data_IF_236340900500
#
_entry.id   IF_236340900500
#
_cell.length_a   1.000
_cell.length_b   1.000
_cell.length_c   1.000
_cell.angle_alpha   90.00
_cell.angle_beta   90.00
_cell.angle_gamma   90.00
#
_symmetry.space_group_name_H-M   'P 1'
#
loop_
_entity.id
_entity.type
_entity.pdbx_description
1 polymer ?
#
# COMPACT_ATOMS: atom_id res chain seq x y z
N UNK A 1 -17.56 -6.13 -0.82
CA UNK A 1 -17.87 -5.06 -0.26
C UNK A 1 -18.46 -3.72 -1.16
N UNK A 2 -19.24 -3.05 -0.37
CA UNK A 2 -20.18 -2.36 -0.57
C UNK A 2 -19.46 -0.60 -0.87
N UNK A 3 -20.26 0.30 -1.96
CA UNK A 3 -19.44 1.75 -2.16
C UNK A 3 -20.54 1.95 -1.91
N UNK A 4 -20.49 3.62 -1.35
CA UNK A 4 -20.99 4.70 -1.37
C UNK A 4 -20.88 6.34 -1.13
N UNK A 5 -20.62 6.86 -2.12
CA UNK A 5 -20.80 8.16 -2.33
C UNK A 5 -20.98 9.03 -1.63
N UNK A 6 -20.02 10.13 -1.25
CA UNK A 6 -21.13 11.42 -0.12
C UNK A 6 -21.97 11.81 -0.76
N UNK A 7 -23.41 11.94 0.11
CA UNK A 7 -24.75 12.32 -0.25
C UNK A 7 -25.65 11.04 -0.97
N UNK A 8 -24.70 9.91 -1.11
CA UNK A 8 -25.64 8.82 -1.60
C UNK A 8 -26.22 8.04 -0.22
N UNK A 9 -27.30 7.02 -0.12
CA UNK A 9 -27.55 5.91 0.63
C UNK A 9 -27.70 4.79 0.08
N UNK A 10 -27.15 4.05 0.48
CA UNK A 10 -27.47 2.14 0.22
C UNK A 10 -28.87 1.89 1.65
N UNK A 11 -29.20 0.40 0.60
CA UNK A 11 -29.99 0.04 1.95
C UNK A 11 -29.48 -1.43 1.89
N UNK A 12 -29.59 -2.44 3.05
CA UNK A 12 -29.48 -3.34 3.01
C UNK A 12 -31.17 -4.43 3.80
N UNK A 13 -31.32 -5.14 2.89
CA UNK A 13 -32.48 -5.69 2.97
C UNK A 13 -32.13 -7.19 3.42
N UNK A 14 -32.74 -8.11 4.60
CA UNK A 14 -32.56 -9.02 5.24
C UNK A 14 -34.16 -9.92 5.00
N UNK A 15 -34.21 -10.58 4.22
CA UNK A 15 -35.41 -11.15 4.27
C UNK A 15 -35.30 -12.93 4.92
N UNK A 16 -36.32 -13.14 5.45
CA UNK A 16 -36.89 -14.09 5.95
C UNK A 16 -37.28 -15.28 4.77
N UNK A 17 -37.00 -16.29 4.44
CA UNK A 17 -36.97 -17.23 3.28
C UNK A 17 -37.98 -18.13 3.61
N UNK A 18 -38.16 -18.67 4.97
CA UNK A 18 -39.22 -20.19 5.07
C UNK A 18 -39.87 -19.20 6.67
N UNK A 19 -40.86 -19.55 6.71
CA UNK A 19 -41.54 -19.87 8.30
C UNK A 19 -40.74 -20.15 9.01
N UNK A 20 -41.26 -19.45 10.58
CA UNK A 20 -39.98 -19.96 11.48
C UNK A 20 -40.81 -20.43 12.77
N UNK A 21 -41.12 -21.19 13.47
CA UNK A 21 -41.73 -21.74 14.70
C UNK A 21 -41.77 -20.66 15.96
N UNK A 22 -40.59 -20.27 16.05
CA UNK A 22 -39.90 -18.70 16.53
C UNK A 22 -39.33 -17.51 15.54
N UNK A 23 -39.75 -16.52 16.59
CA UNK A 23 -39.81 -14.99 15.80
C UNK A 23 -38.13 -15.29 15.69
N UNK A 24 -37.43 -14.20 14.77
CA UNK A 24 -36.20 -13.76 14.46
C UNK A 24 -36.25 -12.50 14.98
N UNK A 25 -35.03 -12.16 15.22
CA UNK A 25 -34.55 -10.46 15.47
C UNK A 25 -33.62 -10.60 14.53
N UNK A 26 -33.34 -9.41 14.01
CA UNK A 26 -32.63 -8.80 12.93
C UNK A 26 -32.10 -7.54 13.24
N UNK A 27 -30.98 -7.75 13.91
CA UNK A 27 -30.44 -5.72 14.44
C UNK A 27 -29.13 -5.93 13.91
N UNK A 28 -28.86 -4.58 13.57
CA UNK A 28 -27.28 -4.04 13.40
C UNK A 28 -26.59 -3.64 14.43
N UNK A 29 -25.27 -4.14 14.36
CA UNK A 29 -24.10 -3.37 15.52
C UNK A 29 -23.18 -3.26 14.60
N UNK A 30 -22.46 -2.73 15.19
CA UNK A 30 -20.97 -1.67 14.79
C UNK A 30 -20.24 -2.91 15.21
N UNK A 31 -19.01 -3.53 14.22
CA UNK A 31 -18.04 -4.37 14.46
C UNK A 31 -16.56 -3.25 14.97
N UNK A 32 -16.72 -2.18 15.32
CA UNK A 32 -15.61 -1.29 15.77
C UNK A 32 -15.48 -1.28 17.10
N UNK A 33 -13.97 -2.07 17.48
CA UNK A 33 -13.55 -2.06 18.73
C UNK A 33 -13.91 -1.06 19.90
N UNK A 34 -13.79 -0.43 19.37
CA UNK A 34 -14.38 1.10 20.33
C UNK A 34 -15.58 1.13 20.70
N UNK A 35 -16.92 0.84 19.59
CA UNK A 35 -17.90 0.44 19.86
C UNK A 35 -18.53 -0.69 20.92
N UNK A 36 -17.67 -1.66 20.61
CA UNK A 36 -17.30 -3.04 21.36
C UNK A 36 -16.76 -2.98 23.20
N UNK A 37 -16.49 -2.15 23.07
CA UNK A 37 -15.26 -1.62 24.72
C UNK A 37 -14.59 -2.82 24.24
N UNK A 38 -14.18 -2.54 23.65
CA UNK A 38 -12.72 -3.69 23.29
C UNK A 38 -11.18 -2.78 23.32
N UNK A 39 -11.55 -1.88 22.81
CA UNK A 39 -9.81 -0.59 22.83
C UNK A 39 -10.11 0.43 23.41
N UNK A 40 -8.96 0.69 23.55
CA UNK A 40 -9.65 2.49 24.21
C UNK A 40 -9.55 3.61 23.39
N UNK A 41 -10.57 4.32 23.32
CA UNK A 41 -10.94 5.00 22.23
C UNK A 41 -11.65 6.98 22.56
N UNK A 42 -10.27 7.62 22.89
CA UNK A 42 -10.77 8.66 23.52
C UNK A 42 -11.32 9.31 22.55
N UNK A 43 -12.74 9.80 22.90
CA UNK A 43 -13.20 10.83 22.01
C UNK A 43 -14.11 10.13 20.82
N UNK A 44 -14.02 9.12 20.58
CA UNK A 44 -14.23 7.88 19.84
C UNK A 44 -15.90 8.31 19.85
N UNK A 45 -16.34 8.55 18.57
CA UNK A 45 -18.38 8.13 18.96
C UNK A 45 -18.47 7.04 18.24
N UNK A 46 -19.03 6.48 19.29
CA UNK A 46 -19.43 4.62 19.99
C UNK A 46 -20.27 4.12 18.87
N UNK A 47 -21.04 5.14 18.73
CA UNK A 47 -22.62 5.20 18.07
C UNK A 47 -22.76 4.65 16.99
N UNK A 48 -21.74 5.12 16.07
CA UNK A 48 -21.70 5.52 14.56
C UNK A 48 -20.10 5.44 13.78
N UNK A 49 -19.97 4.94 12.44
CA UNK A 49 -18.67 5.29 12.05
C UNK A 49 -18.65 6.69 11.50
N UNK A 50 -18.03 7.32 10.81
CA UNK A 50 -17.32 8.86 10.68
C UNK A 50 -18.15 9.15 9.08
N UNK A 51 -18.66 9.87 9.46
CA UNK A 51 -20.19 10.39 7.86
C UNK A 51 -20.82 9.03 7.81
N UNK A 52 -21.34 8.37 8.51
CA UNK A 52 -22.04 7.56 7.37
C UNK A 52 -23.16 7.21 9.32
N UNK A 53 -24.22 7.74 8.68
CA UNK A 53 -25.61 7.43 9.52
C UNK A 53 -25.77 6.12 9.56
N UNK A 54 -26.59 5.38 10.20
CA UNK A 54 -27.28 4.30 9.95
C UNK A 54 -29.01 4.41 10.54
N UNK A 55 -29.92 3.80 10.08
CA UNK A 55 -31.22 3.84 10.25
C UNK A 55 -31.76 2.41 10.56
N UNK A 56 -33.04 1.98 10.95
CA UNK A 56 -33.35 0.77 11.09
C UNK A 56 -33.17 -0.10 12.45
N UNK A 57 -34.35 -0.81 12.68
CA UNK A 57 -35.14 -1.91 13.71
C UNK A 57 -33.67 -2.80 14.13
N UNK A 58 -33.55 -2.93 15.62
CA UNK A 58 -34.50 -4.13 15.69
C UNK A 58 -35.39 -4.88 14.84
N UNK A 59 -35.80 -5.72 13.90
CA UNK A 59 -36.65 -6.10 13.40
C UNK A 59 -37.29 -7.86 13.77
N UNK A 60 -38.15 -8.33 14.02
CA UNK A 60 -38.81 -9.36 14.10
C UNK A 60 -39.67 -9.64 12.89
N UNK A 61 -39.30 -10.79 12.33
CA UNK A 61 -39.75 -11.42 11.43
C UNK A 61 -39.75 -13.28 11.94
N UNK A 62 -41.25 -13.15 11.91
CA UNK A 62 -41.76 -14.60 11.41
C UNK A 62 -42.23 -15.17 10.31
N UNK A 63 -42.89 -14.91 9.88
CA UNK A 63 -43.32 -15.18 8.27
C UNK A 63 -41.90 -15.21 7.07
N UNK A 64 -42.91 -15.96 6.09
CA UNK A 64 -42.00 -16.37 5.12
C UNK A 64 -42.19 -15.36 4.03
N UNK A 65 -41.06 -14.55 3.42
CA UNK A 65 -40.45 -13.31 2.51
C UNK A 65 -41.09 -11.71 3.74
N UNK A 66 -41.20 -11.87 5.39
CA UNK A 66 -41.36 -10.87 5.82
C UNK A 66 -39.83 -10.25 5.74
N UNK A 67 -39.13 -9.11 5.59
CA UNK A 67 -37.80 -8.55 5.59
C UNK A 67 -37.78 -7.09 6.57
N UNK A 68 -36.38 -7.19 7.12
CA UNK A 68 -36.03 -5.65 7.25
C UNK A 68 -34.81 -5.31 6.43
N UNK A 69 -34.93 -3.72 6.92
CA UNK A 69 -34.59 -2.62 5.86
C UNK A 69 -33.41 -1.96 6.63
N UNK A 70 -31.96 -2.02 6.70
CA UNK A 70 -31.39 -1.17 7.21
C UNK A 70 -30.72 -0.25 6.35
N UNK A 71 -31.27 1.23 6.25
CA UNK A 71 -30.74 2.19 5.67
C UNK A 71 -29.60 2.60 6.19
N UNK A 72 -28.06 3.02 5.34
CA UNK A 72 -26.87 3.23 5.39
C UNK A 72 -26.61 4.94 4.64
N UNK A 73 -26.76 6.47 5.22
CA UNK A 73 -26.65 7.84 4.66
C UNK A 73 -25.20 8.09 5.02
N UNK A 74 -24.59 8.32 3.73
CA UNK A 74 -23.29 8.90 3.47
C UNK A 74 -23.59 10.28 3.65
N UNK A 75 -22.98 10.87 4.34
CA UNK A 75 -22.66 12.77 4.77
C UNK A 75 -22.33 13.94 3.52
N UNK A 76 -22.92 14.37 2.55
CA UNK A 76 -22.38 15.45 1.62
C UNK A 76 -21.41 15.43 1.53
N UNK A 77 -20.94 15.90 2.80
CA UNK A 77 -19.03 16.38 3.56
C UNK A 77 -17.87 15.45 3.68
N UNK A 78 -18.60 13.96 3.63
CA UNK A 78 -17.70 12.98 4.21
C UNK A 78 -16.65 13.06 2.97
N UNK A 79 -15.28 13.08 3.94
CA UNK A 79 -14.29 12.65 3.11
C UNK A 79 -14.08 10.22 2.72
N UNK A 80 -13.02 10.90 1.89
CA UNK A 80 -12.87 9.23 1.75
C UNK A 80 -12.59 8.44 2.95
N UNK A 81 -13.04 7.01 3.05
CA UNK A 81 -12.92 6.26 3.73
C UNK A 81 -13.35 4.99 4.06
N UNK A 82 -12.69 3.87 4.81
CA UNK A 82 -12.79 2.81 5.51
C UNK A 82 -12.20 1.16 4.78
N UNK A 83 -12.44 0.44 5.25
CA UNK A 83 -13.97 0.14 4.97
C UNK A 83 -14.12 -0.11 6.24
N UNK A 84 -15.77 0.80 6.74
CA UNK A 84 -16.94 0.45 7.94
C UNK A 84 -17.32 -0.87 8.15
N UNK A 85 -17.27 -1.52 8.88
CA UNK A 85 -17.20 -2.94 9.09
C UNK A 85 -18.97 -3.03 10.09
N UNK A 86 -20.11 -3.13 9.84
CA UNK A 86 -20.89 -3.83 10.89
C UNK A 86 -21.26 -4.89 10.70
N UNK A 87 -21.97 -5.60 12.05
CA UNK A 87 -22.61 -6.54 11.61
C UNK A 87 -24.24 -6.95 12.17
N UNK A 88 -24.93 -7.74 11.02
CA UNK A 88 -26.01 -7.74 11.05
C UNK A 88 -26.07 -8.85 11.82
N UNK A 89 -26.84 -9.07 13.51
CA UNK A 89 -26.83 -10.31 13.97
C UNK A 89 -28.48 -10.79 13.75
N UNK A 90 -28.59 -11.51 13.77
CA UNK A 90 -29.99 -12.54 13.77
C UNK A 90 -29.54 -13.71 14.78
N UNK A 91 -30.81 -13.23 15.90
CA UNK A 91 -31.22 -14.22 17.23
C UNK A 91 -32.44 -14.78 16.51
N UNK A 92 -32.18 -16.06 16.96
CA UNK A 92 -33.86 -16.80 17.32
C UNK A 92 -33.74 -18.49 18.12
N UNK A 93 -34.60 -17.80 19.18
CA UNK A 93 -34.61 -18.33 20.40
C UNK A 93 -33.07 -18.28 21.16
N UNK A 94 -32.09 -19.65 21.31
CA UNK A 94 -30.88 -19.34 21.95
C UNK A 94 -29.64 -19.26 21.15
N UNK A 95 -30.18 -19.58 19.58
CA UNK A 95 -28.88 -19.06 18.51
C UNK A 95 -29.12 -17.83 18.11
N UNK A 96 -27.70 -17.47 17.70
CA UNK A 96 -27.41 -16.26 17.20
C UNK A 96 -25.94 -16.64 16.05
N UNK A 97 -26.57 -15.69 14.72
CA UNK A 97 -26.02 -15.72 13.59
C UNK A 97 -25.12 -14.70 13.10
N UNK A 98 -23.97 -14.09 13.00
CA UNK A 98 -23.60 -12.59 12.65
C UNK A 98 -23.33 -12.85 11.08
N UNK A 99 -23.65 -11.82 10.50
CA UNK A 99 -23.49 -11.58 9.24
C UNK A 99 -22.45 -10.36 8.86
N UNK A 100 -21.21 -10.52 8.70
CA UNK A 100 -20.68 -9.33 8.25
C UNK A 100 -20.95 -8.31 7.59
N UNK A 101 -20.98 -6.92 7.39
CA UNK A 101 -21.09 -6.01 6.09
C UNK A 101 -20.33 -4.70 6.43
N UNK A 102 -19.88 -5.06 4.93
CA UNK A 102 -18.51 -4.13 4.51
C UNK A 102 -18.99 -2.27 3.77
N UNK A 103 -18.75 -1.33 4.54
CA UNK A 103 -19.16 -0.15 3.93
C UNK A 103 -18.05 0.42 3.07
N UNK A 104 -17.76 0.92 1.75
CA UNK A 104 -16.22 1.82 1.96
C UNK A 104 -16.61 3.21 1.08
N UNK A 105 -16.29 4.27 1.55
CA UNK A 105 -16.68 5.51 1.13
C UNK A 105 -15.08 6.04 0.08
N UNK A 106 -15.24 5.67 -1.61
CA UNK A 106 -13.86 5.73 -1.87
C UNK A 106 -13.26 6.96 -2.43
N UNK A 107 -12.00 6.92 -2.95
CA UNK A 107 -11.23 8.00 -3.27
C UNK A 107 -10.89 7.84 -5.10
N UNK A 108 -11.64 8.62 -5.95
CA UNK A 108 -10.94 8.10 -7.13
C UNK A 108 -11.79 6.85 -7.71
N UNK A 109 -10.92 6.28 -9.01
CA UNK A 109 -12.28 5.66 -9.41
C UNK A 109 -11.64 3.80 -9.30
N UNK A 110 -10.64 4.18 -9.27
CA UNK A 110 -9.31 2.71 -8.99
C UNK A 110 -9.50 2.46 -7.16
N UNK A 111 -9.44 1.46 -6.80
CA UNK A 111 -9.24 0.81 -5.75
C UNK A 111 -8.00 0.00 -5.56
N UNK A 112 -7.46 0.35 -4.46
CA UNK A 112 -5.94 -0.66 -3.92
C UNK A 112 -5.98 -1.41 -5.09
N UNK A 113 -6.78 -3.04 -4.67
CA UNK A 113 -6.64 -4.00 -5.03
C UNK A 113 -6.39 -4.18 -6.92
N UNK A 114 -7.57 -3.56 -7.54
CA UNK A 114 -7.73 -3.28 -8.53
C UNK A 114 -6.14 -2.55 -9.50
N UNK A 115 -5.71 -1.67 -8.23
CA UNK A 115 -4.23 -1.06 -8.79
C UNK A 115 -3.34 -2.36 -8.87
N UNK A 116 -2.90 -2.62 -7.95
CA UNK A 116 -2.37 -4.25 -7.13
C UNK A 116 -2.15 -4.98 -8.73
N UNK A 117 -3.66 -5.52 -8.93
CA UNK A 117 -3.95 -6.18 -9.60
C UNK A 117 -3.08 -6.06 -11.25
N UNK A 118 -3.60 -4.55 -11.86
CA UNK A 118 -2.81 -4.09 -12.89
C UNK A 118 -1.49 -4.52 -12.66
N UNK A 119 -0.86 -3.97 -11.89
CA UNK A 119 0.89 -4.31 -11.85
C UNK A 119 1.21 -6.13 -11.82
N UNK A 120 0.49 -6.75 -10.78
CA UNK A 120 0.18 -8.15 -11.58
C UNK A 120 0.20 -8.60 -12.82
N UNK A 121 -0.76 -8.04 -13.31
CA UNK A 121 -0.90 -8.39 -14.85
C UNK A 121 -0.06 -8.28 -16.07
N UNK A 122 1.10 -6.83 -15.18
CA UNK A 122 1.71 -6.73 -16.43
C UNK A 122 3.47 -7.37 -16.27
N UNK A 123 3.43 -7.73 -14.84
CA UNK A 123 4.73 -9.07 -14.25
C UNK A 123 4.08 -10.26 -15.04
N UNK A 124 2.95 -10.44 -15.55
CA UNK A 124 2.08 -12.02 -15.87
C UNK A 124 2.11 -12.99 -14.80
N UNK A 125 1.19 -12.15 -13.93
CA UNK A 125 1.10 -12.84 -12.54
C UNK A 125 -0.45 -12.80 -11.92
N UNK A 126 -1.05 -14.02 -11.49
CA UNK A 126 -2.25 -14.06 -11.08
C UNK A 126 -2.71 -12.83 -10.42
N UNK A 127 -3.88 -12.45 -10.08
CA UNK A 127 -4.32 -11.49 -9.92
C UNK A 127 -4.66 -11.72 -8.26
N UNK A 128 -4.79 -11.26 -7.17
CA UNK A 128 -5.34 -11.49 -5.91
C UNK A 128 -6.65 -11.27 -5.64
N UNK A 129 -7.23 -11.42 -4.56
CA UNK A 129 -8.83 -11.54 -4.09
C UNK A 129 -8.23 -10.40 -2.73
N UNK A 130 -9.47 -9.46 -2.76
CA UNK A 130 -9.22 -8.92 -1.74
C UNK A 130 -10.39 -9.25 -0.67
N UNK A 131 -9.59 -9.33 0.64
CA UNK A 131 -10.56 -9.95 1.92
C UNK A 131 -10.97 -8.70 2.45
N UNK A 132 -12.55 -8.44 2.77
CA UNK A 132 -12.93 -7.18 3.70
C UNK A 132 -12.52 -7.26 4.98
N UNK A 133 -12.31 -8.50 5.76
CA UNK A 133 -11.76 -8.73 7.19
C UNK A 133 -10.92 -8.22 7.47
N UNK A 134 -9.48 -8.30 6.42
CA UNK A 134 -8.07 -7.89 6.47
C UNK A 134 -8.33 -6.18 6.18
N UNK A 135 -9.27 -5.82 4.83
CA UNK A 135 -9.12 -4.65 4.67
C UNK A 135 -9.66 -3.86 5.97
N UNK A 136 -10.74 -4.25 6.58
CA UNK A 136 -10.96 -3.79 8.03
C UNK A 136 -10.10 -3.80 9.48
N UNK A 137 -9.28 -4.53 9.47
CA UNK A 137 -8.15 -4.65 10.37
C UNK A 137 -7.05 -3.42 10.01
N UNK A 138 -6.92 -3.49 8.71
CA UNK A 138 -5.40 -2.28 8.04
C UNK A 138 -6.37 -1.39 8.36
N UNK A 139 -7.53 -0.82 8.59
CA UNK A 139 -8.21 0.51 8.43
C UNK A 139 -8.02 0.63 9.88
N UNK A 140 -8.16 -0.03 10.86
CA UNK A 140 -8.22 0.00 11.59
C UNK A 140 -6.52 -0.06 12.75
N UNK A 141 -5.46 -0.58 11.74
CA UNK A 141 -4.01 -0.89 11.71
C UNK A 141 -3.90 1.50 11.35
N UNK A 142 -4.57 1.41 10.32
CA UNK A 142 -4.27 2.92 9.59
C UNK A 142 -4.78 4.34 11.00
N UNK A 143 -5.70 3.86 11.13
CA UNK A 143 -6.48 4.81 12.75
C UNK A 143 -5.30 5.00 14.19
N UNK A 144 -4.99 3.86 14.20
CA UNK A 144 -3.68 3.90 15.54
C UNK A 144 -2.61 4.63 14.80
N UNK A 145 -2.06 4.16 13.28
CA UNK A 145 -0.84 5.35 13.35
C UNK A 145 -0.92 6.52 13.08
N UNK A 146 -2.24 7.05 12.61
CA UNK A 146 -2.97 8.85 12.50
C UNK A 146 -3.13 9.21 13.93
N UNK A 147 -3.66 8.19 14.80
CA UNK A 147 -3.62 8.90 16.25
C UNK A 147 -2.17 8.69 16.93
N UNK A 148 -1.39 7.86 16.65
CA UNK A 148 -0.05 7.96 17.74
C UNK A 148 1.05 8.07 16.85
N UNK A 149 1.06 8.91 15.67
CA UNK A 149 2.32 9.37 15.21
C UNK A 149 2.96 10.75 15.90
N UNK A 150 3.88 10.98 15.71
CA UNK A 150 5.22 9.91 15.23
C UNK A 150 5.87 8.57 15.83
N UNK A 151 5.34 8.88 17.01
CA UNK A 151 6.14 7.75 18.49
C UNK A 151 5.89 6.41 18.53
N UNK A 152 4.91 5.82 17.15
CA UNK A 152 5.04 4.34 16.98
C UNK A 152 5.71 3.84 15.86
N UNK A 153 5.96 2.29 15.80
CA UNK A 153 6.67 1.50 15.35
C UNK A 153 6.02 1.67 14.04
N UNK A 154 6.40 1.71 12.75
CA UNK A 154 5.33 1.22 11.38
C UNK A 154 4.69 0.51 11.17
N UNK A 155 5.21 -0.54 11.23
CA UNK A 155 4.82 -2.11 11.35
C UNK A 155 4.08 -2.85 12.82
N UNK A 156 4.05 -2.08 13.43
CA UNK A 156 3.35 -2.60 14.71
C UNK A 156 2.50 -1.74 15.60
N UNK A 157 1.96 -2.20 16.77
CA UNK A 157 1.13 -1.46 17.70
C UNK A 157 1.77 -1.89 19.27
N UNK A 158 1.66 -0.79 19.87
CA UNK A 158 1.72 -0.95 21.75
C UNK A 158 -0.07 -0.92 21.62
N UNK A 159 -0.29 -2.12 22.61
CA UNK A 159 -1.68 -2.46 22.73
C UNK A 159 -2.38 -1.48 24.30
N UNK A 160 -1.42 -0.64 24.75
CA UNK A 160 -1.86 0.27 25.64
C UNK A 160 -1.97 1.69 24.93
N UNK A 161 -1.64 1.86 24.11
CA UNK A 161 -1.98 3.18 23.27
C UNK A 161 -3.60 2.94 22.77
N UNK A 162 -4.08 4.59 22.99
CA UNK A 162 -5.15 4.97 22.04
C UNK A 162 -5.21 4.27 20.90
N UNK A 163 -6.94 3.77 20.46
CA UNK A 163 -7.21 3.03 19.28
C UNK A 163 -5.95 1.92 18.94
N UNK A 164 -5.12 1.21 19.41
CA UNK A 164 -4.37 0.24 19.72
C UNK A 164 -5.75 -0.96 19.25
N UNK A 165 -5.58 -2.11 18.61
CA UNK A 165 -6.21 -3.23 18.45
C UNK A 165 -5.43 -4.39 17.91
N UNK A 166 -5.54 -5.73 18.81
CA UNK A 166 -5.04 -6.73 18.57
C UNK A 166 -5.36 -7.12 17.14
N UNK A 167 -6.16 -6.93 16.41
CA UNK A 167 -6.24 -6.86 14.77
C UNK A 167 -5.76 -5.78 13.95
N UNK A 168 -5.97 -4.77 14.31
CA UNK A 168 -4.84 -3.39 13.80
C UNK A 168 -2.65 -4.32 13.77
N UNK A 169 -2.81 -4.32 15.12
CA UNK A 169 -1.52 -4.53 14.71
C UNK A 169 -1.31 -5.82 13.76
N UNK A 170 -2.39 -7.39 14.01
CA UNK A 170 -1.70 -7.88 12.92
C UNK A 170 -1.73 -7.94 11.53
N UNK A 171 -2.38 -6.67 11.41
CA UNK A 171 -2.38 -6.24 9.98
C UNK A 171 -1.55 -5.68 9.53
N UNK A 172 -0.64 -4.79 10.25
CA UNK A 172 0.77 -3.59 11.09
C UNK A 172 1.56 -4.85 9.92
N UNK A 173 1.74 -5.84 10.78
CA UNK A 173 2.68 -6.58 10.67
C UNK A 173 2.72 -7.94 9.92
N UNK A 174 1.55 -7.83 9.20
CA UNK A 174 1.89 -8.72 7.47
C UNK A 174 1.59 -7.62 6.26
N UNK A 175 1.61 -6.53 6.11
CA UNK A 175 1.50 -5.43 5.31
C UNK A 175 2.56 -4.60 5.05
N UNK A 176 2.29 -3.87 3.66
CA UNK A 176 2.97 -2.69 3.76
C UNK A 176 2.33 -1.45 3.61
N UNK A 177 3.48 -0.54 4.28
CA UNK A 177 2.38 0.74 4.98
C UNK A 177 2.84 1.89 4.29
N UNK A 178 2.46 2.87 4.55
CA UNK A 178 2.25 4.33 3.43
C UNK A 178 1.54 5.17 4.28
N UNK A 179 2.62 6.39 4.76
CA UNK A 179 1.71 7.68 5.57
C UNK A 179 1.52 8.69 4.94
N UNK A 180 0.82 9.49 4.36
CA UNK A 180 0.89 10.83 3.60
C UNK A 180 -0.32 11.87 4.73
N UNK A 181 0.49 13.08 4.65
CA UNK A 181 0.14 14.04 5.72
C UNK A 181 0.56 15.29 4.42
N UNK A 182 -0.12 15.91 4.18
CA UNK A 182 -0.93 17.23 3.33
C UNK A 182 -1.79 17.66 3.41
N UNK A 183 -1.39 19.49 3.13
CA UNK A 183 -2.61 20.37 2.75
C UNK A 183 -2.14 21.10 1.41
N UNK A 184 -2.63 21.29 0.68
CA UNK A 184 -2.29 22.29 -0.17
C UNK A 184 -3.46 23.58 -0.53
N UNK A 185 -3.07 24.75 -1.31
CA UNK A 185 -4.17 25.88 -0.83
C UNK A 185 -4.90 25.91 0.23
N UNK A 186 -5.04 26.19 1.53
CA UNK A 186 -5.46 25.82 2.74
C UNK A 186 -6.43 24.85 2.62
N UNK A 187 -6.55 24.03 2.26
CA UNK A 187 -7.40 22.81 2.42
C UNK A 187 -6.98 21.41 2.08
N UNK A 188 -7.21 20.01 3.13
CA UNK A 188 -6.43 19.02 3.45
C UNK A 188 -6.55 18.04 2.13
N UNK A 189 -5.57 17.57 1.63
CA UNK A 189 -5.32 16.71 0.24
C UNK A 189 -5.42 15.08 0.90
N UNK A 190 -5.71 14.41 0.16
CA UNK A 190 -5.95 12.91 -0.09
C UNK A 190 -5.64 12.25 -1.61
N UNK A 191 -4.71 11.07 -0.85
CA UNK A 191 -4.13 10.33 -2.17
C UNK A 191 -5.22 9.35 -2.33
N UNK A 192 -5.43 9.15 -3.57
CA UNK A 192 -6.03 7.83 -4.27
C UNK A 192 -5.28 6.89 -4.08
N UNK A 193 -6.23 5.83 -3.25
CA UNK A 193 -6.14 4.45 -3.30
C UNK A 193 -5.01 3.71 -4.51
N UNK A 194 -5.20 4.46 -4.91
CA UNK A 194 -3.83 3.49 -6.36
C UNK A 194 -2.17 4.09 -5.80
N UNK A 195 -2.32 5.47 -5.41
CA UNK A 195 -1.06 5.70 -5.28
C UNK A 195 -0.46 5.07 -4.18
N UNK A 196 -0.76 4.28 -3.05
CA UNK A 196 0.40 3.71 -2.00
C UNK A 196 0.50 2.39 -2.47
N UNK A 197 -0.01 1.99 -3.62
CA UNK A 197 0.36 0.77 -4.62
C UNK A 197 1.63 1.26 -5.50
N UNK A 198 1.14 1.94 -6.37
CA UNK A 198 2.27 3.03 -7.24
C UNK A 198 3.60 2.93 -6.56
N UNK A 199 3.71 3.77 -5.33
CA UNK A 199 4.92 3.95 -4.60
C UNK A 199 5.34 2.82 -3.81
N UNK A 200 4.78 1.57 -3.59
CA UNK A 200 4.91 0.50 -3.15
C UNK A 200 5.88 -0.21 -3.86
N UNK A 201 4.85 -0.49 -5.17
CA UNK A 201 5.74 -1.00 -6.59
C UNK A 201 7.31 -0.27 -6.93
N UNK A 202 7.39 1.02 -6.82
CA UNK A 202 8.29 1.82 -7.27
C UNK A 202 9.59 1.37 -6.24
N UNK A 203 9.33 1.35 -4.83
CA UNK A 203 10.11 0.82 -3.85
C UNK A 203 10.71 -0.77 -3.47
N UNK A 204 12.04 -1.02 -4.31
CA UNK A 204 12.07 -2.06 -4.39
C UNK A 204 11.74 -3.30 -3.61
N UNK A 205 11.84 -3.51 -1.60
CA UNK A 205 11.85 -3.66 -0.52
C UNK A 205 10.33 -4.04 -0.30
N UNK A 206 9.06 -3.02 -1.05
CA UNK A 206 8.25 -3.09 -0.64
C UNK A 206 7.19 -3.81 -2.19
N UNK A 207 8.00 -3.91 -2.83
CA UNK A 207 7.66 -4.31 -4.26
C UNK A 207 7.51 -5.94 -4.22
N UNK A 208 8.94 -6.81 -3.73
CA UNK A 208 9.19 -8.17 -3.42
C UNK A 208 7.75 -8.73 -2.96
N UNK A 209 7.46 -8.76 -1.73
CA UNK A 209 6.18 -9.52 -1.03
C UNK A 209 4.87 -9.07 -2.23
N UNK A 210 4.67 -7.79 -3.10
CA UNK A 210 3.33 -7.61 -4.08
C UNK A 210 3.43 -8.26 -5.75
N UNK A 211 4.88 -8.59 -5.59
CA UNK A 211 4.79 -9.14 -7.12
C UNK A 211 5.21 -10.71 -6.46
N UNK A 212 5.35 -10.96 -5.38
CA UNK A 212 5.30 -12.42 -5.22
C UNK A 212 4.36 -13.30 -5.89
N UNK A 213 4.68 -14.66 -6.32
CA UNK A 213 4.04 -15.14 -7.33
C UNK A 213 2.94 -16.39 -6.52
N UNK A 214 3.75 -16.72 -5.46
CA UNK A 214 2.53 -17.19 -3.94
C UNK A 214 1.57 -16.43 -3.36
N UNK A 215 1.52 -15.07 -3.99
CA UNK A 215 0.73 -14.49 -3.01
C UNK A 215 -1.15 -14.37 -3.30
N UNK A 216 -1.69 -14.90 -2.92
CA UNK A 216 -3.23 -15.19 -3.28
C UNK A 216 -4.04 -14.18 -3.19
N UNK A 217 -4.09 -13.10 -1.87
CA UNK A 217 -4.59 -12.37 -1.09
C UNK A 217 -4.13 -11.45 -0.66
N UNK A 218 -4.55 -9.76 -1.06
CA UNK A 218 -4.19 -8.90 -0.73
C UNK A 218 -5.08 -7.59 0.28
N UNK A 219 -5.39 -7.08 0.82
CA UNK A 219 -6.55 -6.37 1.04
C UNK A 219 -6.02 -5.02 1.25
N UNK A 220 -6.15 -4.03 1.32
CA UNK A 220 -6.31 -2.98 1.54
C UNK A 220 -7.09 -1.96 2.41
N UNK A 221 -6.57 -1.36 3.11
CA UNK A 221 -7.52 -0.43 4.30
C UNK A 221 -6.78 1.13 4.37
N UNK A 222 -7.55 1.68 4.71
CA UNK A 222 -6.40 3.63 4.61
C UNK A 222 -7.76 4.29 5.39
N UNK A 223 -7.13 4.31 6.40
CA UNK A 223 -7.41 5.50 7.34
C UNK A 223 -7.51 7.13 6.98
N UNK A 224 -8.29 7.65 6.82
CA UNK A 224 -8.40 9.15 6.49
C UNK A 224 -8.67 10.10 8.14
N UNK A 225 -8.07 11.46 8.31
CA UNK A 225 -8.98 12.19 9.23
C UNK A 225 -7.90 13.87 8.66
N UNK A 226 -8.72 15.24 9.11
CA UNK A 226 -8.07 16.24 8.90
C UNK A 226 -7.76 16.23 10.39
N UNK A 227 -6.37 17.18 10.56
CA UNK A 227 -5.91 16.94 11.83
C UNK A 227 -4.66 18.08 11.72
N UNK A 228 -4.75 18.50 12.65
CA UNK A 228 -3.62 19.56 12.76
C UNK A 228 -2.19 18.94 12.69
N UNK A 229 -1.09 19.40 11.96
CA UNK A 229 0.40 18.68 11.61
C UNK A 229 1.27 19.81 12.48
N UNK A 230 2.09 19.43 13.84
CA UNK A 230 2.92 20.45 13.65
C UNK A 230 2.42 22.00 14.31
N UNK A 231 1.38 22.00 15.04
CA UNK A 231 0.01 23.19 15.46
C UNK A 231 -0.36 24.26 13.92
N UNK A 232 0.19 23.74 12.93
CA UNK A 232 -0.76 24.09 11.83
C UNK A 232 -2.18 23.64 11.30
N UNK A 233 -3.35 23.97 11.44
CA UNK A 233 -4.86 22.96 11.31
C UNK A 233 -4.68 22.80 10.30
N UNK A 234 -5.59 21.85 9.96
CA UNK A 234 -6.38 21.22 8.79
C UNK A 234 -5.53 20.61 7.70
N UNK A 235 -4.60 19.41 8.21
CA UNK A 235 -4.17 18.83 7.30
C UNK A 235 -4.69 17.65 7.20
N UNK A 236 -4.83 17.25 5.89
CA UNK A 236 -4.93 15.78 5.22
C UNK A 236 -3.92 14.91 5.82
N UNK A 237 -4.57 13.57 6.41
CA UNK A 237 -3.96 12.67 7.04
C UNK A 237 -4.20 11.35 6.38
N UNK A 238 -3.59 10.62 6.27
CA UNK A 238 -3.93 9.09 5.03
C UNK A 238 -2.43 8.02 5.69
N UNK A 239 -3.12 7.20 6.44
CA UNK A 239 -2.57 6.26 6.98
C UNK A 239 -3.15 4.48 5.98
N UNK A 240 -2.69 4.20 5.12
CA UNK A 240 -2.47 2.84 4.24
C UNK A 240 -1.97 1.53 4.61
N UNK A 241 -2.47 0.44 4.91
CA UNK A 241 -1.99 -0.60 5.07
C UNK A 241 -2.27 -1.72 4.12
N UNK A 242 -1.41 -2.14 3.68
CA UNK A 242 -2.18 -3.53 2.26
C UNK A 242 -1.36 -4.79 3.24
N UNK A 243 -2.32 -5.37 4.22
CA UNK A 243 -1.98 -6.94 4.61
C UNK A 243 -1.65 -7.85 3.08
N UNK A 244 -0.82 -8.73 2.83
CA UNK A 244 -0.33 -9.62 1.67
C UNK A 244 -0.45 -10.88 2.83
N UNK A 245 -1.22 -12.13 2.03
CA UNK A 245 -1.57 -13.52 2.93
C UNK A 245 -1.12 -14.36 1.48
N UNK A 246 -0.02 -15.50 1.63
CA UNK A 246 0.67 -16.24 0.66
C UNK A 246 0.19 -17.56 0.84
N UNK A 247 0.21 -17.85 -0.61
CA UNK A 247 0.12 -19.98 -0.37
C UNK A 247 1.15 -20.27 0.67
N UNK A 248 1.12 -21.57 0.42
CA UNK A 248 1.94 -22.41 1.12
C UNK A 248 2.66 -22.72 -0.38
N UNK A 249 2.66 -23.06 -1.63
CA UNK A 249 3.02 -22.99 -2.89
C UNK A 249 4.52 -22.61 -2.87
N UNK A 250 4.89 -23.28 -3.48
CA UNK A 250 6.17 -22.58 -4.13
C UNK A 250 6.55 -21.57 -5.27
N UNK A 251 7.11 -20.79 -5.41
CA UNK A 251 6.96 -19.50 -6.19
C UNK A 251 7.44 -20.21 -7.67
N UNK A 252 6.55 -20.17 -8.72
CA UNK A 252 6.10 -20.55 -9.94
C UNK A 252 7.31 -19.98 -10.79
N UNK A 253 8.16 -19.29 -10.75
CA UNK A 253 8.88 -18.98 -11.61
C UNK A 253 9.76 -17.57 -11.25
N UNK A 254 10.61 -17.08 -11.82
CA UNK A 254 11.62 -15.91 -11.67
C UNK A 254 10.62 -14.98 -11.88
N UNK A 255 11.10 -13.68 -11.14
CA UNK A 255 10.44 -12.69 -12.17
C UNK A 255 11.52 -10.93 -11.83
N UNK A 256 11.46 -11.26 -13.28
CA UNK A 256 12.51 -9.54 -13.79
C UNK A 256 11.33 -8.58 -13.80
N UNK A 257 12.16 -7.55 -12.94
CA UNK A 257 10.76 -5.97 -12.99
C UNK A 257 11.95 -4.96 -12.75
N UNK A 258 11.27 -4.00 -14.15
CA UNK A 258 10.34 -4.06 -14.85
C UNK A 258 10.20 -5.18 -16.10
N UNK A 259 9.05 -5.27 -16.12
CA UNK A 259 8.59 -7.13 -17.18
C UNK A 259 9.37 -7.05 -18.29
N UNK A 260 9.97 -7.95 -18.72
CA UNK A 260 10.17 -7.90 -20.25
C UNK A 260 9.43 -7.92 -21.28
N UNK A 261 9.79 -7.07 -22.59
CA UNK A 261 9.20 -5.94 -23.13
C UNK A 261 7.60 -5.64 -22.89
N UNK A 262 7.39 -5.08 -21.88
CA UNK A 262 6.12 -4.04 -21.03
C UNK A 262 6.33 -3.05 -21.10
N UNK A 263 5.53 -2.05 -21.27
CA UNK A 263 5.53 -0.74 -20.55
C UNK A 263 4.75 -0.81 -19.04
N UNK A 264 5.45 0.22 -18.58
CA UNK A 264 5.75 0.08 -17.20
C UNK A 264 5.22 2.08 -17.68
N UNK A 265 4.31 1.92 -16.57
CA UNK A 265 3.89 3.49 -16.34
C UNK A 265 4.71 4.33 -15.32
N UNK A 266 5.85 3.85 -14.47
CA UNK A 266 6.76 4.79 -13.63
C UNK A 266 7.92 4.95 -14.24
N UNK A 267 8.61 6.51 -13.75
CA UNK A 267 9.85 6.08 -14.57
C UNK A 267 11.15 6.66 -13.08
N UNK A 268 10.26 6.97 -12.42
CA UNK A 268 11.15 7.02 -11.11
C UNK A 268 11.21 6.58 -9.24
N UNK A 269 11.56 6.44 -8.46
CA UNK A 269 11.42 6.28 -7.64
C UNK A 269 11.69 7.01 -6.49
N UNK A 270 10.48 7.15 -5.51
CA UNK A 270 10.60 8.62 -4.64
C UNK A 270 10.79 8.77 -3.29
N UNK A 271 11.85 7.78 -3.33
CA UNK A 271 12.38 7.57 -1.66
C UNK A 271 11.38 7.21 -0.52
N UNK A 272 11.87 7.71 0.93
CA UNK A 272 10.97 7.29 1.50
C UNK A 272 10.78 5.82 2.52
N UNK A 273 11.70 4.71 1.75
CA UNK A 273 11.86 3.22 1.99
C UNK A 273 12.42 3.15 2.69
N UNK A 274 11.89 2.54 3.78
CA UNK A 274 12.66 1.18 5.06
C UNK A 274 13.11 -0.28 4.54
N UNK A 275 13.57 -1.08 4.73
CA UNK A 275 15.16 -1.03 4.35
C UNK A 275 15.42 0.68 3.14
N UNK A 276 16.04 1.12 3.56
CA UNK A 276 16.88 2.25 2.61
C UNK A 276 17.42 1.35 1.05
N UNK A 277 17.03 1.57 -0.10
CA UNK A 277 17.50 1.19 -1.19
C UNK A 277 18.84 1.95 -1.82
N UNK A 278 19.08 2.71 -0.83
CA UNK A 278 20.07 3.58 -1.78
C UNK A 278 21.38 3.63 -0.89
N UNK A 279 21.15 3.09 1.00
CA UNK A 279 22.18 3.59 1.62
C UNK A 279 23.33 2.80 1.49
N UNK A 280 23.58 1.88 0.67
CA UNK A 280 24.28 0.87 0.26
C UNK A 280 25.14 2.14 -0.86
N UNK A 281 24.57 2.14 -1.86
CA UNK A 281 25.12 3.20 -3.07
C UNK A 281 25.68 4.59 -2.59
N UNK A 282 25.20 5.52 -1.03
CA UNK A 282 25.94 6.39 -0.42
C UNK A 282 27.27 5.55 -0.22
N UNK A 283 27.09 4.74 0.55
CA UNK A 283 28.05 3.97 1.53
C UNK A 283 28.93 3.02 0.57
N UNK A 284 29.22 2.67 -0.45
CA UNK A 284 29.68 1.55 -0.90
C UNK A 284 31.16 0.87 -0.25
N UNK A 285 31.81 1.24 0.55
CA UNK A 285 32.68 0.44 1.34
C UNK A 285 32.13 0.42 2.68
N UNK A 286 31.08 0.42 3.23
CA UNK A 286 30.54 0.03 4.38
C UNK A 286 30.18 -1.48 4.30
N UNK A 287 29.65 -1.92 2.68
CA UNK A 287 29.27 -3.67 3.23
C UNK A 287 30.38 -4.56 2.63
N UNK A 288 29.92 -5.52 3.33
CA UNK A 288 30.85 -6.72 3.71
C UNK A 288 31.53 -7.16 2.26
N UNK A 289 30.90 -6.85 1.08
CA UNK A 289 31.33 -7.34 -0.40
C UNK A 289 31.04 -5.47 -0.91
N UNK A 290 31.73 -4.92 -1.77
CA UNK A 290 31.38 -3.61 -2.37
C UNK A 290 29.89 -4.03 -3.61
N UNK A 291 29.09 -3.00 -3.59
CA UNK A 291 27.71 -3.18 -4.28
C UNK A 291 28.69 -3.08 -6.18
N UNK A 292 27.64 -2.98 -6.84
CA UNK A 292 28.63 -2.97 -8.22
C UNK A 292 28.06 -1.19 -9.18
N UNK A 293 29.18 -0.27 -9.20
CA UNK A 293 28.51 0.85 -9.38
C UNK A 293 29.24 1.11 -11.22
N UNK A 294 28.69 1.22 -11.97
CA UNK A 294 29.19 1.46 -13.02
C UNK A 294 29.76 3.01 -13.03
N UNK A 295 29.97 4.26 -11.96
CA UNK A 295 30.45 5.19 -12.04
C UNK A 295 30.57 5.52 -10.67
N UNK A 296 32.30 5.79 -10.26
CA UNK A 296 32.17 5.99 -8.90
C UNK A 296 32.42 7.49 -8.91
N UNK A 297 32.23 8.06 -7.30
CA UNK A 297 31.86 9.46 -7.15
C UNK A 297 30.48 9.88 -7.23
N UNK A 298 29.48 9.67 -7.68
CA UNK A 298 28.11 9.85 -7.79
C UNK A 298 27.56 9.76 -6.59
N UNK A 299 26.66 11.13 -6.10
CA UNK A 299 25.64 11.42 -4.97
C UNK A 299 24.43 10.85 -5.20
N UNK A 300 24.19 9.58 -4.65
CA UNK A 300 22.85 8.96 -4.47
C UNK A 300 21.73 9.41 -3.60
N UNK A 301 21.12 10.76 -4.05
CA UNK A 301 20.24 11.34 -3.17
C UNK A 301 20.98 12.08 -2.34
N UNK A 302 20.11 13.17 -1.53
CA UNK A 302 20.52 13.69 -0.32
C UNK A 302 19.54 13.28 0.72
N UNK A 303 19.94 12.94 1.60
CA UNK A 303 19.29 12.99 2.68
C UNK A 303 19.89 14.26 4.11
N UNK A 304 18.81 15.23 4.04
CA UNK A 304 19.15 16.44 4.91
C UNK A 304 18.67 16.03 6.16
N UNK A 305 19.55 15.32 6.66
CA UNK A 305 19.18 14.68 8.34
C UNK A 305 19.00 16.05 9.55
N UNK A 306 19.00 17.39 8.67
CA UNK A 306 19.06 18.18 9.43
C UNK A 306 17.35 19.32 10.27
N UNK A 307 16.37 18.73 9.73
CA UNK A 307 15.55 19.57 10.66
C UNK A 307 13.85 19.28 10.09
N UNK A 308 13.21 18.94 10.54
CA UNK A 308 11.30 19.04 10.08
C UNK A 308 10.70 19.93 9.12
N UNK A 309 10.37 20.24 8.12
CA UNK A 309 9.80 19.05 7.22
C UNK A 309 10.53 18.17 6.34
N UNK A 310 10.45 16.91 6.27
CA UNK A 310 11.64 16.51 5.34
C UNK A 310 10.80 17.20 3.55
N UNK A 311 11.89 17.47 3.38
CA UNK A 311 11.90 18.26 1.83
C UNK A 311 13.06 17.59 1.28
N UNK A 312 13.34 16.39 0.94
CA UNK A 312 13.74 15.44 -0.17
C UNK A 312 14.46 16.87 -1.19
N UNK A 313 15.91 17.54 -0.97
CA UNK A 313 15.90 18.06 -1.80
C UNK A 313 17.38 17.32 -3.09
N UNK A 314 16.35 16.11 -2.89
CA UNK A 314 17.15 15.08 -3.72
C UNK A 314 16.72 15.03 -4.84
N UNK A 315 17.38 14.95 -6.26
CA UNK A 315 17.00 14.64 -7.52
C UNK A 315 16.06 13.54 -7.53
N UNK A 316 15.16 12.84 -8.14
CA UNK A 316 14.55 11.57 -8.35
C UNK A 316 15.44 10.56 -8.97
N UNK A 317 15.30 9.51 -8.27
CA UNK A 317 16.12 8.69 -8.63
C UNK A 317 15.71 7.79 -9.94
N UNK A 318 16.21 6.97 -11.05
CA UNK A 318 15.51 6.04 -11.97
C UNK A 318 14.44 5.21 -10.91
N UNK A 319 13.64 4.54 -12.29
CA UNK A 319 12.67 3.76 -11.83
C UNK A 319 13.75 2.02 -10.91
N UNK A 320 13.54 1.39 -9.89
CA UNK A 320 14.01 0.55 -9.36
C UNK A 320 14.17 -1.07 -10.53
N UNK A 321 15.12 -1.67 -10.43
CA UNK A 321 15.14 -2.93 -11.72
C UNK A 321 15.34 -4.16 -10.55
N UNK A 322 14.59 -4.95 -10.78
CA UNK A 322 14.96 -5.91 -9.73
C UNK A 322 14.67 -7.28 -9.77
N UNK A 323 15.72 -8.40 -10.05
CA UNK A 323 15.44 -9.59 -10.12
C UNK A 323 15.19 -10.13 -8.91
N UNK A 324 14.18 -11.18 -9.16
CA UNK A 324 13.44 -12.23 -7.70
C UNK A 324 13.35 -13.69 -8.37
N UNK A 325 14.80 -14.63 -7.94
CA UNK A 325 14.70 -15.72 -8.39
C UNK A 325 13.67 -16.98 -7.50
N UNK A 326 13.91 -16.64 -6.40
CA UNK A 326 13.39 -17.69 -5.63
C UNK A 326 14.24 -18.82 -5.06
N UNK A 327 15.28 -18.47 -5.35
CA UNK A 327 16.23 -19.47 -4.88
C UNK A 327 17.23 -18.95 -3.44
N UNK A 328 16.50 -19.70 -2.47
CA UNK A 328 17.05 -18.87 -1.29
C UNK A 328 18.63 -18.95 -0.61
N UNK A 329 19.57 -17.90 -0.60
CA UNK A 329 20.64 -17.89 -0.24
C UNK A 329 21.23 -16.58 -0.72
N UNK A 330 22.72 -16.44 0.03
CA UNK A 330 23.35 -15.19 -0.66
C UNK A 330 23.78 -14.37 -2.26
N UNK A 331 23.24 -13.66 -2.37
CA UNK A 331 23.25 -13.03 -3.29
C UNK A 331 24.39 -11.83 -3.71
N UNK A 332 25.12 -11.61 -4.63
CA UNK A 332 26.04 -10.72 -5.40
C UNK A 332 25.65 -10.23 -6.67
N UNK A 333 25.95 -8.90 -6.96
CA UNK A 333 26.01 -8.48 -8.21
C UNK A 333 27.63 -8.51 -8.89
N UNK A 334 27.68 -9.25 -9.40
CA UNK A 334 29.25 -9.15 -10.70
C UNK A 334 28.70 -7.98 -11.53
N UNK A 335 28.11 -7.66 -12.35
CA UNK A 335 28.13 -6.68 -13.54
C UNK A 335 26.87 -6.38 -13.46
N UNK A 336 26.44 -5.26 -14.12
CA UNK A 336 25.35 -4.85 -14.65
C UNK A 336 25.55 -3.53 -15.69
N UNK A 337 24.58 -3.34 -16.20
CA UNK A 337 24.22 -1.89 -17.27
C UNK A 337 23.09 -1.73 -17.72
N UNK A 338 22.44 -0.63 -17.64
CA UNK A 338 21.19 -0.19 -18.47
C UNK A 338 21.03 1.13 -19.27
N UNK A 339 20.77 0.88 -20.33
CA UNK A 339 21.07 1.55 -21.76
C UNK A 339 19.77 1.88 -22.65
N UNK A 340 19.46 3.23 -22.87
CA UNK A 340 18.64 3.87 -23.73
C UNK A 340 18.86 3.15 -24.58
N UNK A 341 17.84 2.73 -25.66
CA UNK A 341 18.38 2.41 -27.11
C UNK A 341 17.72 2.93 -28.14
N UNK A 342 17.40 4.31 -27.88
CA UNK A 342 17.24 5.58 -28.86
C UNK A 342 18.41 5.99 -29.65
N UNK A 343 19.45 6.12 -28.37
CA UNK A 343 20.93 7.08 -28.37
C UNK A 343 21.92 6.12 -28.03
N UNK A 344 22.12 4.77 -27.35
CA UNK A 344 22.54 4.10 -26.67
C UNK A 344 23.20 5.00 -25.36
N UNK A 345 22.61 5.74 -24.81
CA UNK A 345 23.15 6.54 -23.25
C UNK A 345 22.97 5.46 -22.38
N UNK A 346 24.35 5.37 -21.64
CA UNK A 346 24.42 4.57 -20.20
C UNK A 346 23.66 5.34 -19.16
N UNK A 347 22.73 4.89 -18.50
CA UNK A 347 22.24 5.56 -17.13
C UNK A 347 23.56 4.86 -16.02
N UNK A 348 24.31 5.62 -15.05
CA UNK A 348 24.66 5.23 -14.08
C UNK A 348 24.05 4.32 -13.09
N UNK A 349 24.63 3.39 -13.12
CA UNK A 349 23.62 2.17 -11.80
C UNK A 349 24.57 2.20 -10.87
N UNK A 350 23.77 1.89 -9.41
CA UNK A 350 24.26 1.14 -8.38
C UNK A 350 23.23 -0.68 -8.23
N UNK A 351 24.11 -1.15 -8.59
CA UNK A 351 23.74 -2.70 -8.15
C UNK A 351 23.90 -3.42 -7.18
N UNK A 352 23.26 -4.29 -6.36
CA UNK A 352 23.82 -5.36 -5.07
C UNK A 352 22.74 -6.58 -4.74
N UNK A 353 23.68 -7.68 -3.97
CA UNK A 353 22.92 -8.51 -3.67
C UNK A 353 23.11 -7.86 -1.89
N UNK A 354 22.01 -9.45 -1.36
CA UNK A 354 22.50 -10.09 0.20
C UNK A 354 23.93 -9.46 0.34
N UNK A 355 25.19 -9.96 -0.35
CA UNK A 355 26.22 -9.90 0.42
C UNK A 355 27.02 -8.56 -0.26
N UNK A 356 26.03 -7.24 -0.64
CA UNK A 356 26.47 -6.28 -1.37
C UNK A 356 25.95 -5.00 -0.15
N UNK A 357 24.31 -5.84 0.26
CA UNK A 357 23.40 -4.26 1.06
C UNK A 357 24.13 -3.97 1.98
N UNK A 358 24.66 -2.91 2.81
CA UNK A 358 24.75 -2.15 3.84
C UNK A 358 24.08 -0.80 3.86
N UNK A 359 23.52 -1.06 5.32
CA UNK A 359 22.72 0.22 6.10
C UNK A 359 23.24 0.68 7.53
N UNK A 360 23.27 1.69 8.17
CA UNK A 360 23.42 1.53 9.55
C UNK A 360 22.84 1.18 10.80
N UNK A 361 21.31 1.38 10.27
CA UNK A 361 20.34 0.84 11.36
C UNK A 361 20.53 -0.93 11.11
N UNK A 362 21.04 -1.19 12.23
CA UNK A 362 21.26 -2.74 12.64
C UNK A 362 19.77 -3.58 11.73
N UNK A 363 18.75 -3.13 12.41
CA UNK A 363 17.30 -3.63 12.03
C UNK A 363 16.78 -3.86 11.11
N UNK A 364 16.55 -2.91 10.12
CA UNK A 364 16.64 -1.95 8.73
C UNK A 364 17.92 -2.93 7.84
N UNK A 365 18.80 -3.11 8.32
CA UNK A 365 19.99 -3.87 7.59
C UNK A 365 19.90 -5.11 7.12
N UNK A 366 19.45 -5.74 8.70
CA UNK A 366 19.36 -7.27 8.80
C UNK A 366 17.90 -7.42 8.33
N UNK A 367 17.07 -6.99 8.07
CA UNK A 367 15.60 -7.19 7.38
C UNK A 367 15.44 -7.10 5.92
N UNK A 368 16.58 -6.08 5.21
CA UNK A 368 17.21 -6.26 3.70
C UNK A 368 17.91 -7.29 3.43
N UNK A 369 19.08 -7.39 4.43
CA UNK A 369 19.53 -8.48 3.87
C UNK A 369 18.99 -10.23 3.82
N UNK A 370 17.96 -10.74 4.79
CA UNK A 370 16.98 -11.31 4.60
C UNK A 370 16.15 -10.99 3.64
N UNK A 371 15.41 -10.17 3.50
CA UNK A 371 14.46 -10.48 2.18
C UNK A 371 15.30 -10.68 0.90
N UNK A 372 16.39 -10.15 0.55
CA UNK A 372 16.86 -10.41 0.04
C UNK A 372 17.82 -11.94 -0.78
N UNK A 373 18.35 -12.64 0.67
CA UNK A 373 18.27 -13.97 0.60
C UNK A 373 16.73 -14.85 0.48
N UNK A 374 15.40 -14.38 1.54
CA UNK A 374 14.90 -15.24 1.23
C UNK A 374 14.17 -14.92 -0.68
N UNK A 375 13.98 -13.66 -0.66
CA UNK A 375 14.00 -14.03 -2.48
C UNK A 375 14.91 -14.32 -3.92
N UNK A 376 15.94 -14.49 -3.49
CA UNK A 376 17.14 -14.75 -3.83
C UNK A 376 17.39 -13.40 -5.39
N UNK A 377 16.90 -12.48 -3.97
CA UNK A 377 16.77 -11.11 -4.73
C UNK A 377 18.78 -10.22 -5.40
N UNK A 378 18.35 -9.08 -6.00
CA UNK A 378 19.22 -8.69 -6.93
C UNK A 378 18.22 -7.10 -6.94
N UNK A 379 19.26 -6.24 -6.52
CA UNK A 379 18.06 -4.54 -6.77
C UNK A 379 19.20 -3.98 -7.65
N UNK A 380 18.71 -3.15 -8.48
CA UNK A 380 19.87 -2.20 -9.59
C UNK A 380 18.77 -0.82 -9.45
N UNK A 381 20.13 0.43 -8.67
CA UNK A 381 18.93 2.09 -8.60
C UNK A 381 19.93 2.40 -10.08
N UNK A 382 19.00 3.02 -11.26
CA UNK A 382 19.38 3.59 -11.47
C UNK A 382 19.37 5.31 -10.84
N UNK A 383 20.81 5.65 -11.12
CA UNK A 383 21.18 7.13 -11.00
C UNK A 383 20.16 8.22 -11.64
N UNK A 384 19.76 8.05 -12.57
CA UNK A 384 18.88 9.24 -13.74
C UNK A 384 17.74 8.60 -13.83
N UNK A 385 16.90 9.50 -13.54
CA UNK A 385 15.14 9.29 -14.00
C UNK A 385 14.96 8.75 -15.25
N UNK A 386 14.37 7.89 -15.28
CA UNK A 386 14.14 6.48 -16.94
C UNK A 386 13.16 8.25 -17.36
N UNK A 387 13.34 8.09 -18.93
CA UNK A 387 12.97 9.05 -20.01
C UNK A 387 11.79 8.10 -20.39
N UNK A 388 10.39 8.82 -20.39
CA UNK A 388 8.90 8.60 -20.75
C UNK A 388 9.13 8.42 -22.48
N UNK A 389 8.61 7.56 -22.62
CA UNK A 389 8.33 7.18 -24.16
C UNK A 389 9.50 6.10 -24.84
N UNK A 390 10.71 6.37 -23.63
CA UNK A 390 12.19 5.35 -24.24
C UNK A 390 12.46 4.08 -23.96
N UNK A 391 12.84 3.21 -24.34
CA UNK A 391 13.15 1.72 -24.33
C UNK A 391 14.23 1.39 -23.70
N UNK A 392 14.81 0.84 -22.65
CA UNK A 392 15.84 0.40 -22.33
C UNK A 392 16.51 -1.15 -22.15
N UNK A 393 17.71 -1.25 -22.08
CA UNK A 393 17.99 -2.64 -22.41
C UNK A 393 18.58 -2.57 -21.04
N UNK A 394 18.23 -3.52 -20.36
CA UNK A 394 18.94 -3.92 -18.56
C UNK A 394 19.97 -5.48 -19.23
N UNK A 395 20.76 -5.09 -18.45
CA UNK A 395 22.05 -6.62 -18.51
C UNK A 395 22.43 -6.47 -16.76
N UNK A 396 22.61 -7.92 -16.57
CA UNK A 396 22.98 -8.17 -15.13
C UNK A 396 23.75 -9.31 -15.17
N UNK A 397 24.81 -9.92 -14.59
CA UNK A 397 25.53 -10.89 -14.17
C UNK A 397 25.69 -11.28 -12.72
N UNK A 398 24.95 -11.73 -12.07
CA UNK A 398 25.55 -12.15 -10.50
C UNK A 398 25.41 -13.60 -10.04
N UNK A 399 25.74 -13.50 -8.92
CA UNK A 399 25.43 -15.25 -8.13
C UNK A 399 24.41 -14.95 -7.27
N UNK A 400 23.64 -16.29 -7.06
CA UNK A 400 22.40 -16.19 -6.37
C UNK A 400 22.98 -17.83 -5.78
N UNK A 401 23.19 -17.86 -4.46
CA UNK A 401 23.30 -19.15 -4.01
C UNK A 401 24.48 -19.67 -4.21
N UNK A 402 25.43 -19.23 -4.80
CA UNK A 402 27.00 -19.51 -5.17
C UNK A 402 26.84 -19.73 -7.37
N UNK A 403 25.89 -20.11 -7.40
CA UNK A 403 25.30 -20.22 -8.69
C UNK A 403 25.89 -18.79 -9.81
N UNK A 404 26.32 -18.88 -10.48
CA UNK A 404 26.45 -17.69 -11.59
C UNK A 404 25.75 -17.54 -12.37
N UNK A 405 24.81 -16.67 -12.64
CA UNK A 405 23.76 -16.12 -13.55
C UNK A 405 23.49 -15.22 -14.69
N UNK A 406 22.96 -14.63 -15.42
CA UNK A 406 22.74 -13.67 -16.59
C UNK A 406 21.65 -13.49 -16.76
N UNK A 407 20.81 -12.29 -16.90
CA UNK A 407 20.05 -11.78 -17.66
C UNK A 407 20.07 -10.83 -17.86
N UNK A 408 19.69 -10.98 -19.42
CA UNK A 408 19.37 -9.54 -20.55
C UNK A 408 17.56 -9.19 -21.12
N UNK A 409 17.34 -8.47 -20.85
CA UNK A 409 15.64 -8.33 -21.31
C UNK A 409 15.76 -6.71 -21.85
N UNK A 410 14.46 -6.33 -22.41
CA UNK A 410 14.02 -4.95 -22.69
C UNK A 410 12.80 -4.33 -21.70
N UNK A 411 12.74 -2.83 -21.72
CA UNK A 411 11.61 -2.98 -20.96
C UNK A 411 11.16 -1.18 -21.91
N UNK A 412 9.63 -0.82 -21.68
CA UNK A 412 9.44 0.68 -22.53
C UNK A 412 9.21 1.33 -21.13
N UNK A 413 9.24 2.90 -20.89
CA UNK A 413 8.74 3.80 -19.92
C UNK A 413 7.96 4.05 -20.80
N UNK A 414 6.21 4.40 -20.06
CA UNK A 414 4.91 4.85 -21.51
C UNK A 414 5.56 6.41 -21.22
N UNK A 415 5.29 7.23 -22.25
CA UNK A 415 4.72 7.95 -22.76
C UNK A 415 4.30 9.35 -21.49
N UNK A 416 4.62 10.53 -21.47
CA UNK A 416 4.59 11.38 -20.03
C UNK A 416 3.22 11.65 -19.54
N UNK A 417 2.19 11.56 -20.43
CA UNK A 417 0.71 11.85 -20.31
C UNK A 417 -0.08 10.38 -19.91
N UNK A 418 0.72 9.43 -20.02
CA UNK A 418 0.64 7.68 -19.41
C UNK A 418 1.13 7.35 -18.62
N UNK A 419 1.86 8.27 -17.83
CA UNK A 419 2.26 7.96 -16.27
C UNK A 419 1.36 7.64 -15.13
N UNK A 420 0.82 6.80 -14.77
CA UNK A 420 0.38 6.50 -13.61
C UNK A 420 0.69 7.27 -12.35
N UNK A 421 -0.01 7.90 -11.46
CA UNK A 421 0.35 8.55 -10.11
C UNK A 421 1.40 7.90 -9.48
N UNK A 422 2.84 9.11 -10.12
CA UNK A 422 3.74 9.37 -8.78
C UNK A 422 4.33 11.41 -9.21
N UNK A 423 2.71 11.93 -9.86
CA UNK A 423 2.94 13.24 -9.20
C UNK A 423 3.33 14.57 -8.28
N UNK A 424 4.99 14.88 -8.67
CA UNK A 424 5.15 15.56 -7.48
C UNK A 424 5.32 17.45 -8.28
N UNK A 425 3.84 17.71 -8.67
CA UNK A 425 4.10 19.29 -8.86
C UNK A 425 2.11 19.68 -9.37
N UNK A 426 1.84 20.94 -8.39
CA UNK A 426 0.29 20.77 -8.70
C UNK A 426 -0.01 21.05 -9.71
N UNK A 427 -1.56 20.03 -9.86
CA UNK A 427 -2.24 20.22 -10.97
C UNK A 427 -2.44 21.84 -11.28
N UNK A 428 -1.77 22.43 -12.35
CA UNK A 428 -2.60 23.76 -12.78
C UNK A 428 -4.08 23.15 -12.91
N UNK A 429 -5.00 23.44 -12.33
CA UNK A 429 -6.49 24.07 -12.09
C UNK A 429 -6.87 25.04 -13.54
N UNK A 430 -6.81 24.24 -14.81
CA UNK A 430 -7.34 25.26 -16.04
C UNK A 430 -9.49 25.31 -15.81
N UNK A 431 -9.70 26.88 -15.39
CA UNK A 431 -10.11 27.66 -15.74
C UNK A 431 -11.47 27.05 -15.48
N UNK A 432 -12.70 27.83 -14.37
CA UNK A 432 -13.82 28.45 -14.64
C UNK A 432 -13.50 29.38 -15.18
N UNK A 433 -13.98 29.61 -16.73
CA UNK A 433 -14.73 30.66 -17.85
C UNK A 433 -15.84 31.29 -17.32
N UNK A 434 -15.84 32.55 -16.18
CA UNK A 434 -17.19 33.11 -15.96
C UNK A 434 -17.15 33.44 -17.40
N UNK A 435 -18.36 33.11 -18.07
CA UNK A 435 -19.36 33.61 -19.37
C UNK A 435 -19.86 34.49 -18.14
N UNK A 436 -20.98 36.05 -18.83
CA UNK A 436 -21.09 37.19 -18.84
C UNK A 436 -22.07 37.47 -18.28
#
# INVERSE_FOLDING_TARGET
MHRALPGESLTLTVQLKEAQTEPVTVRLQLADPCAKGTANCPGWDSSRYPYVDHSGGPYTLSQAGESGTFTFSVSPDAIPQGPYKYEVVVERGDKTWVHPFYLRIPLGERSAIEALNMWRSLADLPPVREDPEWAFKAWLHGRYRVYNYPNVPPHDEYLDQPFATPEGREAGQRGNEYIFIQKSNGQPVFKNDEEPISWWIAAPFHRFPLIYSALQMASAGTYREVKDYMSYPGYGWSSSTLPAIYSQDSPSHEILFPPPAKTIPLNRFMYGENPSPISVCMNPDQAQKRPFLTQEGLVWGKYDYGYPPYVPSSSPLGFPITVATYVRGDTEVLEARLVRLSDGAVNPICAYGSLQYWEEREFWRDRAINGLRAYGALVVIPHEVLTPGEEYEVYIRATIAGQSREWTWRFRVAPQDQLVPLRLAPARWEGWEEGP
#
